data_IF_771566336154
#
_entry.id   IF_771566336154
#
_cell.length_a   1.000
_cell.length_b   1.000
_cell.length_c   1.000
_cell.angle_alpha   90.00
_cell.angle_beta   90.00
_cell.angle_gamma   90.00
#
_symmetry.space_group_name_H-M   'P 1'
#
loop_
_entity.id
_entity.type
_entity.pdbx_description
1 polymer ?
#
# COMPACT_ATOMS: atom_id res chain seq x y z
N UNK A 1 -2.63 22.30 0.60
CA UNK A 1 -2.23 23.54 2.01
C UNK A 1 -1.42 22.28 2.68
N UNK A 2 -0.23 22.07 2.86
CA UNK A 2 0.68 20.93 3.35
C UNK A 2 0.44 21.69 5.16
N UNK A 3 0.18 20.91 6.24
CA UNK A 3 0.18 20.97 7.68
C UNK A 3 1.88 21.26 7.58
N UNK A 4 2.48 20.69 7.54
CA UNK A 4 3.92 20.47 7.89
C UNK A 4 5.12 21.64 7.16
N UNK A 5 5.93 22.30 7.69
CA UNK A 5 6.43 23.32 7.63
C UNK A 5 7.32 23.30 6.15
N UNK A 6 7.37 23.83 5.27
CA UNK A 6 7.85 23.72 3.87
C UNK A 6 9.35 23.78 3.88
N UNK A 7 9.49 24.93 4.69
CA UNK A 7 11.31 24.90 4.93
C UNK A 7 11.62 23.87 5.17
N UNK A 8 11.45 23.52 6.29
CA UNK A 8 12.00 22.13 6.51
C UNK A 8 11.79 20.76 5.57
N UNK A 9 10.80 20.61 4.92
CA UNK A 9 10.47 19.51 3.88
C UNK A 9 11.16 19.52 2.74
N UNK A 10 11.93 21.00 2.52
CA UNK A 10 13.01 21.21 1.08
C UNK A 10 13.95 20.53 1.98
N UNK A 11 14.99 21.31 3.27
CA UNK A 11 15.86 21.03 4.22
C UNK A 11 16.25 19.52 4.25
N UNK A 12 14.99 18.61 4.75
CA UNK A 12 14.78 17.49 4.51
C UNK A 12 15.26 16.42 3.04
N UNK A 13 14.92 16.81 2.10
CA UNK A 13 15.02 16.43 1.03
C UNK A 13 16.46 16.43 0.27
N UNK A 14 16.96 18.09 0.95
CA UNK A 14 18.27 18.04 0.66
C UNK A 14 19.15 17.45 1.14
N UNK A 15 18.75 16.98 2.66
CA UNK A 15 19.91 16.23 3.33
C UNK A 15 19.88 15.17 3.02
N UNK A 16 18.71 14.21 2.49
CA UNK A 16 18.26 12.82 2.11
C UNK A 16 19.02 12.72 0.93
N UNK A 17 19.35 14.06 -0.25
CA UNK A 17 19.94 13.42 -1.13
C UNK A 17 21.64 13.71 -1.28
N UNK A 18 21.73 14.81 -0.48
CA UNK A 18 23.23 14.64 0.38
C UNK A 18 23.64 13.80 0.97
N UNK A 19 23.05 12.52 1.84
CA UNK A 19 22.75 11.45 2.17
C UNK A 19 23.52 10.47 1.40
N UNK A 20 23.02 10.35 0.64
CA UNK A 20 23.11 9.59 -0.88
C UNK A 20 24.53 9.75 -1.42
N UNK A 21 24.73 10.98 -1.20
CA UNK A 21 26.21 11.54 -2.42
C UNK A 21 27.42 10.77 -1.53
N UNK A 22 27.00 10.57 -0.31
CA UNK A 22 27.96 10.72 1.10
C UNK A 22 28.11 8.80 1.03
N UNK A 23 27.00 8.48 0.66
CA UNK A 23 27.09 6.40 0.96
C UNK A 23 28.00 6.29 -0.39
N UNK A 24 27.67 7.00 -1.28
CA UNK A 24 28.79 7.10 -2.83
C UNK A 24 29.62 7.53 -2.01
N UNK A 25 30.42 8.15 -1.13
CA UNK A 25 31.97 8.45 -1.04
C UNK A 25 32.42 10.05 -2.25
N UNK A 26 31.00 10.28 -2.46
CA UNK A 26 31.50 11.91 -3.06
C UNK A 26 31.44 13.27 -2.75
N UNK A 27 30.78 12.68 -1.35
CA UNK A 27 31.19 13.98 -0.29
C UNK A 27 31.61 13.52 1.30
N UNK A 28 31.99 14.38 1.67
CA UNK A 28 32.53 14.04 3.11
C UNK A 28 31.91 13.86 4.31
N UNK A 29 31.62 13.31 5.30
CA UNK A 29 31.12 13.28 6.65
C UNK A 29 30.80 14.65 7.21
N UNK A 30 32.18 15.26 7.00
CA UNK A 30 32.61 16.82 7.51
C UNK A 30 31.02 17.88 6.48
N UNK A 31 31.69 17.51 5.22
CA UNK A 31 30.74 18.07 4.39
C UNK A 31 29.03 18.46 4.52
N UNK A 32 28.96 16.64 4.91
CA UNK A 32 27.43 16.52 5.15
C UNK A 32 26.69 17.51 6.67
N UNK A 33 27.87 17.30 7.36
CA UNK A 33 27.84 17.72 9.14
C UNK A 33 27.69 19.51 8.82
N UNK A 34 28.22 20.54 7.95
CA UNK A 34 28.22 21.68 7.59
C UNK A 34 26.79 21.78 6.85
N UNK A 35 26.28 20.97 5.82
CA UNK A 35 25.11 21.16 5.40
C UNK A 35 23.70 21.84 6.04
N UNK A 36 23.94 20.13 6.72
CA UNK A 36 23.15 19.97 8.26
C UNK A 36 22.86 21.04 8.76
N UNK A 37 24.13 21.51 9.22
CA UNK A 37 24.18 22.87 10.05
C UNK A 37 23.41 23.95 9.61
N UNK A 38 23.98 24.15 8.31
CA UNK A 38 23.33 25.30 7.07
C UNK A 38 21.15 25.53 6.74
N UNK A 39 21.26 24.24 6.93
CA UNK A 39 19.58 23.51 6.67
C UNK A 39 19.35 22.99 7.62
N UNK A 40 19.10 23.10 8.73
CA UNK A 40 18.12 22.41 9.90
C UNK A 40 16.70 21.91 9.57
N UNK A 41 16.53 20.85 10.06
CA UNK A 41 15.64 19.98 10.37
C UNK A 41 15.13 20.06 11.88
N UNK A 42 14.36 20.20 12.18
CA UNK A 42 13.27 19.77 13.46
C UNK A 42 12.12 19.25 13.33
N UNK A 43 12.15 18.25 12.60
CA UNK A 43 11.09 17.02 13.11
C UNK A 43 11.89 15.92 13.04
N UNK A 44 10.93 15.38 14.35
CA UNK A 44 10.86 14.35 15.13
C UNK A 44 10.40 12.99 13.74
N UNK A 45 11.65 12.20 13.70
CA UNK A 45 11.57 11.20 13.22
C UNK A 45 12.35 9.84 13.39
N UNK A 46 11.60 9.15 14.10
CA UNK A 46 12.25 7.91 14.00
C UNK A 46 12.90 7.10 13.74
N UNK A 47 13.46 6.07 14.05
CA UNK A 47 13.38 4.90 12.96
C UNK A 47 12.54 3.89 13.27
N UNK A 48 12.76 3.04 11.90
CA UNK A 48 11.72 2.36 11.85
C UNK A 48 10.93 1.41 12.94
N UNK A 49 11.93 0.79 14.17
CA UNK A 49 11.28 -0.34 14.98
C UNK A 49 10.27 1.02 15.91
N UNK A 50 11.33 1.85 16.45
CA UNK A 50 10.26 2.97 17.00
C UNK A 50 9.55 4.02 16.83
N UNK A 51 8.94 3.92 15.23
CA UNK A 51 7.89 4.32 14.51
C UNK A 51 6.72 3.38 14.57
N UNK A 52 7.21 2.13 14.70
CA UNK A 52 5.74 1.00 14.66
C UNK A 52 5.69 0.94 16.21
N UNK A 53 6.46 1.06 17.15
CA UNK A 53 6.34 0.92 18.96
C UNK A 53 5.55 2.43 18.82
N UNK A 54 5.46 3.55 18.80
CA UNK A 54 5.20 4.66 18.58
C UNK A 54 3.24 4.53 17.99
N UNK A 55 3.45 4.04 16.83
CA UNK A 55 2.00 3.60 15.95
C UNK A 55 1.07 2.90 16.72
N UNK A 56 1.23 1.77 17.24
CA UNK A 56 0.90 0.69 17.92
C UNK A 56 0.71 1.33 19.68
N UNK A 57 1.06 2.53 20.35
CA UNK A 57 1.47 2.85 21.69
C UNK A 57 -0.01 3.90 20.97
N UNK A 58 0.09 4.70 20.18
CA UNK A 58 -0.53 5.77 19.91
C UNK A 58 -1.76 4.90 19.47
N UNK A 59 -2.52 3.74 19.19
CA UNK A 59 -3.83 3.38 18.53
C UNK A 59 -4.50 2.83 20.15
N UNK A 60 -3.55 2.29 20.89
CA UNK A 60 -3.77 1.71 22.03
C UNK A 60 -4.21 3.06 22.97
N UNK A 61 -3.57 4.06 23.28
CA UNK A 61 -3.90 4.82 23.71
C UNK A 61 -5.29 6.08 23.62
N UNK A 62 -5.70 6.07 21.84
CA UNK A 62 -6.33 6.00 21.55
C UNK A 62 -7.69 5.43 21.79
N UNK A 63 -7.76 4.09 21.70
CA UNK A 63 -8.66 2.77 22.18
C UNK A 63 -9.13 2.79 23.53
N UNK A 64 -7.64 3.09 24.47
CA UNK A 64 -8.63 3.37 26.05
C UNK A 64 -9.27 4.89 26.21
N UNK A 65 -8.58 6.02 25.92
CA UNK A 65 -9.24 7.09 25.65
C UNK A 65 -10.63 7.38 25.07
N UNK A 66 -10.66 6.90 24.02
CA UNK A 66 -12.09 6.75 23.50
C UNK A 66 -12.98 6.26 23.97
N UNK A 67 -12.60 4.74 24.57
CA UNK A 67 -13.17 4.15 25.59
C UNK A 67 -13.47 4.47 26.66
N UNK A 68 -12.94 5.05 27.45
CA UNK A 68 -12.87 5.88 28.78
C UNK A 68 -14.11 6.44 28.56
N UNK A 69 -14.20 7.97 27.48
CA UNK A 69 -14.97 8.55 27.47
C UNK A 69 -16.19 8.03 27.04
N UNK A 70 -16.42 7.19 25.96
CA UNK A 70 -17.93 6.27 25.76
C UNK A 70 -18.35 5.45 27.08
N UNK A 71 -17.15 5.47 27.89
CA UNK A 71 -17.87 5.03 29.23
C UNK A 71 -18.46 5.99 30.26
N UNK A 72 -18.32 7.38 30.19
CA UNK A 72 -18.76 8.19 30.97
C UNK A 72 -19.87 8.72 30.44
N UNK A 73 -19.63 8.83 29.22
CA UNK A 73 -21.32 9.41 28.07
C UNK A 73 -22.14 8.22 28.24
N UNK A 74 -21.59 7.03 28.70
CA UNK A 74 -22.93 5.45 28.65
C UNK A 74 -24.06 5.91 29.69
N UNK A 75 -24.38 7.01 30.57
CA UNK A 75 -25.49 7.25 31.24
C UNK A 75 -26.73 7.85 30.01
N UNK A 76 -25.80 8.53 28.34
CA UNK A 76 -26.17 9.24 27.33
C UNK A 76 -26.81 8.19 26.34
N UNK A 77 -27.57 6.87 26.10
CA UNK A 77 -27.20 5.90 25.19
C UNK A 77 -27.46 6.59 24.37
N UNK A 78 -28.52 7.35 23.80
CA UNK A 78 -28.75 7.97 22.37
C UNK A 78 -27.43 9.00 21.70
N UNK A 79 -26.84 9.50 22.58
CA UNK A 79 -25.88 10.04 22.20
C UNK A 79 -24.25 9.17 21.85
N UNK A 80 -24.13 8.27 22.44
CA UNK A 80 -23.45 7.38 22.02
C UNK A 80 -23.39 6.79 20.85
N UNK A 81 -25.36 6.02 20.64
CA UNK A 81 -25.51 5.77 19.16
C UNK A 81 -25.89 6.46 18.24
N UNK A 82 -25.51 7.66 18.21
CA UNK A 82 -25.36 8.58 17.50
C UNK A 82 -24.13 8.75 16.65
N UNK A 83 -24.76 9.06 15.30
CA UNK A 83 -23.28 9.41 14.63
C UNK A 83 -22.36 10.34 14.92
N UNK A 84 -22.88 11.61 15.24
CA UNK A 84 -22.25 12.34 16.19
C UNK A 84 -21.31 12.43 17.18
N UNK A 85 -21.11 11.39 18.31
CA UNK A 85 -20.60 10.86 18.74
C UNK A 85 -19.29 10.39 18.01
N UNK A 86 -19.02 9.29 16.86
CA UNK A 86 -17.80 9.11 16.35
C UNK A 86 -17.61 10.41 15.23
N UNK A 87 -17.99 11.73 15.29
CA UNK A 87 -17.47 12.36 14.66
C UNK A 87 -16.99 13.33 15.66
N UNK A 88 -17.29 13.25 16.80
CA UNK A 88 -16.87 14.02 18.24
C UNK A 88 -15.45 13.34 18.46
N UNK A 89 -15.40 12.30 18.68
CA UNK A 89 -14.09 11.23 18.60
C UNK A 89 -13.15 11.11 17.77
N UNK A 90 -13.27 11.41 16.23
CA UNK A 90 -13.10 11.86 14.97
C UNK A 90 -12.16 13.31 14.80
N UNK A 91 -12.99 13.52 15.58
CA UNK A 91 -12.42 15.96 15.83
C UNK A 91 -11.23 15.19 17.16
N UNK A 92 -11.61 15.05 18.00
CA UNK A 92 -10.61 15.19 18.99
C UNK A 92 -9.68 14.46 18.45
N UNK A 93 -9.20 12.97 17.66
CA UNK A 93 -7.98 12.37 17.02
C UNK A 93 -7.60 13.33 16.12
N UNK A 94 -8.38 14.45 15.15
CA UNK A 94 -7.81 14.82 14.00
C UNK A 94 -7.09 16.26 14.95
N UNK A 95 -7.82 16.54 15.80
CA UNK A 95 -7.16 17.78 16.39
C UNK A 95 -5.61 17.35 17.45
N UNK A 96 -5.84 16.40 18.20
CA UNK A 96 -4.61 15.57 18.76
C UNK A 96 -3.36 15.55 17.04
N UNK A 97 -4.21 15.23 16.54
CA UNK A 97 -3.08 15.11 15.07
C UNK A 97 -2.12 15.90 14.64
N UNK A 98 -3.51 17.25 14.66
CA UNK A 98 -2.68 18.89 14.32
C UNK A 98 -1.82 19.55 15.50
N UNK A 99 -2.14 18.93 16.78
CA UNK A 99 -1.05 19.06 17.64
C UNK A 99 0.01 19.08 18.13
N UNK A 100 0.29 17.33 17.40
CA UNK A 100 1.38 16.83 17.70
C UNK A 100 2.45 17.01 16.14
N UNK A 101 1.49 17.57 14.76
CA UNK A 101 2.48 17.99 13.84
C UNK A 101 3.04 19.36 14.15
N UNK A 102 2.21 20.37 14.66
CA UNK A 102 2.40 21.78 14.75
C UNK A 102 3.25 21.96 16.37
N UNK A 103 2.98 21.66 17.32
CA UNK A 103 3.33 21.70 18.93
C UNK A 103 5.13 20.84 18.93
N UNK A 104 4.84 19.71 18.72
CA UNK A 104 5.40 18.37 18.97
C UNK A 104 6.58 18.35 17.50
N UNK A 105 6.05 18.66 15.88
CA UNK A 105 6.97 18.74 14.99
C UNK A 105 6.88 17.66 14.97
N UNK A 106 6.08 16.34 15.21
CA UNK A 106 6.00 14.63 14.45
C UNK A 106 5.67 14.63 13.12
N UNK A 107 6.72 14.12 12.44
CA UNK A 107 6.92 13.84 10.40
C UNK A 107 6.87 12.14 10.30
N UNK A 108 6.15 11.36 10.04
CA UNK A 108 5.79 10.25 9.75
C UNK A 108 6.85 9.32 10.70
N UNK A 109 6.60 10.09 11.95
CA UNK A 109 6.56 9.38 13.33
C UNK A 109 5.84 7.97 13.93
N UNK A 110 5.25 7.73 13.44
CA UNK A 110 4.20 6.86 13.34
C UNK A 110 2.41 7.50 14.52
N UNK A 111 3.21 8.48 15.26
CA UNK A 111 1.83 8.76 15.64
C UNK A 111 1.26 10.03 14.59
N UNK A 112 1.44 10.27 14.28
CA UNK A 112 1.08 10.74 13.55
C UNK A 112 0.26 10.14 12.42
N UNK A 113 0.87 9.42 11.53
CA UNK A 113 0.15 8.26 10.52
C UNK A 113 -0.88 7.29 11.97
N UNK A 114 -0.63 7.29 12.75
CA UNK A 114 -1.82 6.60 14.02
C UNK A 114 -3.30 7.37 14.26
N UNK A 115 -3.10 8.37 14.18
CA UNK A 115 -4.03 9.22 14.73
C UNK A 115 -4.61 10.15 12.87
N UNK A 116 -4.02 9.82 12.14
CA UNK A 116 -4.81 10.06 11.06
C UNK A 116 -5.70 9.18 10.57
N UNK A 117 -5.28 7.79 10.60
CA UNK A 117 -5.82 6.68 10.27
C UNK A 117 -6.89 6.54 11.48
N UNK A 118 -7.03 6.99 12.66
CA UNK A 118 -7.91 6.72 13.76
C UNK A 118 -8.75 7.57 13.33
N UNK A 119 -8.54 9.03 12.93
CA UNK A 119 -9.65 9.90 12.69
C UNK A 119 -10.37 9.55 11.41
N UNK A 120 -9.89 9.39 10.48
CA UNK A 120 -10.81 8.90 9.32
C UNK A 120 -11.39 7.74 9.51
N UNK A 121 -11.06 6.77 10.31
CA UNK A 121 -11.85 5.29 10.49
C UNK A 121 -12.76 5.70 11.46
N UNK A 122 -12.79 6.85 12.09
CA UNK A 122 -14.03 7.11 13.10
C UNK A 122 -14.89 7.73 12.04
N UNK A 123 -14.47 9.22 11.68
CA UNK A 123 -15.51 9.91 9.95
C UNK A 123 -16.00 8.72 9.45
N UNK A 124 -15.61 7.99 8.98
CA UNK A 124 -15.58 6.82 7.69
C UNK A 124 -16.90 6.10 8.79
N UNK A 125 -16.98 5.87 9.81
CA UNK A 125 -17.85 4.86 11.01
C UNK A 125 -19.10 5.53 10.65
N UNK A 126 -18.72 7.14 11.00
CA UNK A 126 -19.82 8.26 11.67
C UNK A 126 -20.76 7.89 10.12
N UNK A 127 -20.04 8.51 9.10
CA UNK A 127 -21.03 8.38 7.25
C UNK A 127 -21.81 6.80 7.28
N UNK A 128 -20.82 5.92 7.59
CA UNK A 128 -22.01 4.54 7.48
C UNK A 128 -22.98 4.80 8.24
N UNK A 129 -22.95 5.09 9.69
CA UNK A 129 -23.80 4.53 10.74
C UNK A 129 -25.18 6.25 10.52
N UNK A 130 -24.59 7.38 9.95
CA UNK A 130 -25.62 8.61 9.72
C UNK A 130 -26.14 7.62 8.31
N UNK A 131 -25.71 7.10 7.15
CA UNK A 131 -26.63 7.07 5.76
C UNK A 131 -27.26 5.80 6.25
N UNK A 132 -27.02 4.58 7.16
CA UNK A 132 -28.06 3.39 7.83
C UNK A 132 -28.46 3.67 8.22
N UNK A 133 -29.36 5.23 9.32
CA UNK A 133 -30.14 5.44 9.73
C UNK A 133 -31.45 5.43 8.78
N UNK A 134 -31.40 6.12 7.79
CA UNK A 134 -31.98 7.22 7.21
C UNK A 134 -32.92 6.44 6.17
N UNK A 135 -32.90 4.93 5.87
CA UNK A 135 -34.24 4.22 5.23
C UNK A 135 -33.59 4.70 3.68
N UNK A 136 -32.69 5.53 2.86
CA UNK A 136 -32.69 5.75 1.79
C UNK A 136 -32.02 4.61 0.96
N UNK A 137 -32.36 3.69 0.51
CA UNK A 137 -31.95 2.65 -0.45
C UNK A 137 -30.47 1.95 -0.64
N UNK A 138 -30.19 2.30 -2.06
CA UNK A 138 -28.77 1.94 -1.96
C UNK A 138 -27.59 2.57 -1.98
N UNK A 139 -27.22 2.96 -0.37
CA UNK A 139 -26.09 4.04 0.37
C UNK A 139 -24.79 4.04 -0.17
N UNK A 140 -24.24 2.83 -1.42
CA UNK A 140 -22.87 3.16 -1.74
C UNK A 140 -22.77 4.87 -2.54
N UNK A 141 -23.38 4.60 -3.23
CA UNK A 141 -23.25 6.11 -3.91
C UNK A 141 -22.57 7.65 -2.99
N UNK A 142 -23.50 7.74 -2.58
CA UNK A 142 -23.12 8.80 -1.29
C UNK A 142 -22.24 8.53 -0.32
N UNK A 143 -21.43 7.42 0.06
CA UNK A 143 -20.72 7.13 1.14
C UNK A 143 -19.29 6.88 0.65
N UNK A 144 -19.21 6.45 -0.69
CA UNK A 144 -18.07 6.02 -1.25
C UNK A 144 -16.98 8.06 -1.35
N UNK A 145 -18.79 8.63 -2.20
CA UNK A 145 -18.09 10.24 -1.84
C UNK A 145 -18.08 10.46 -1.52
N UNK A 146 -18.58 10.48 0.26
CA UNK A 146 -17.94 11.10 1.20
C UNK A 146 -16.59 10.70 1.88
N UNK A 147 -16.28 9.59 1.50
CA UNK A 147 -15.01 8.66 1.56
C UNK A 147 -14.15 9.12 1.21
N UNK A 148 -14.07 9.95 -0.51
CA UNK A 148 -13.61 10.08 -1.04
C UNK A 148 -13.01 11.36 -0.88
N UNK A 149 -13.99 12.72 -0.54
CA UNK A 149 -14.21 14.05 0.06
C UNK A 149 -13.08 14.04 1.17
N UNK A 150 -13.34 12.62 2.32
CA UNK A 150 -12.65 13.25 3.90
C UNK A 150 -11.23 12.69 3.16
N UNK A 151 -10.87 11.83 2.55
CA UNK A 151 -9.14 11.03 1.95
C UNK A 151 -8.72 11.99 0.87
N UNK A 152 -9.60 12.73 0.20
CA UNK A 152 -9.31 13.80 -0.70
C UNK A 152 -8.44 15.05 0.26
N UNK A 153 -9.02 15.30 1.50
CA UNK A 153 -8.97 16.28 2.54
C UNK A 153 -7.45 16.06 2.79
N UNK A 154 -7.73 14.85 3.40
CA UNK A 154 -6.58 13.78 4.03
C UNK A 154 -5.13 13.64 3.80
N UNK A 155 -5.01 13.90 2.65
CA UNK A 155 -3.93 13.61 1.61
C UNK A 155 -3.54 14.79 1.24
N UNK A 156 -4.62 15.65 1.02
CA UNK A 156 -3.82 16.77 0.22
C UNK A 156 -3.06 17.69 1.95
N UNK A 157 -4.08 17.75 2.77
CA UNK A 157 -3.12 17.92 3.76
C UNK A 157 -2.22 17.67 4.37
N UNK A 158 -2.02 16.18 4.89
CA UNK A 158 -0.25 15.46 5.12
C UNK A 158 0.12 14.92 4.16
N UNK A 159 -0.30 14.86 3.24
CA UNK A 159 0.94 14.42 2.27
C UNK A 159 1.04 12.88 2.16
N UNK A 160 0.18 12.14 2.91
CA UNK A 160 -0.19 10.57 2.94
C UNK A 160 -0.21 9.83 2.19
N UNK A 161 0.34 8.85 2.06
CA UNK A 161 0.36 7.89 0.48
C UNK A 161 -0.54 6.91 0.81
N UNK A 162 -0.71 6.34 2.24
CA UNK A 162 -2.08 5.67 2.19
C UNK A 162 -3.76 6.25 2.36
N UNK A 163 -3.43 7.52 2.83
CA UNK A 163 -4.86 8.43 2.57
C UNK A 163 -4.58 8.34 1.16
N UNK A 164 -3.90 8.48 0.08
CA UNK A 164 -4.19 8.96 -1.44
C UNK A 164 -4.61 7.52 -2.05
N UNK A 165 -4.00 6.76 -1.37
CA UNK A 165 -4.45 4.96 -1.98
C UNK A 165 -6.26 4.86 -1.29
N UNK A 166 -6.57 5.31 -0.25
CA UNK A 166 -7.94 4.86 0.18
C UNK A 166 -8.87 6.39 -0.91
N UNK A 167 -8.25 7.35 -0.78
CA UNK A 167 -8.80 8.07 -2.29
C UNK A 167 -9.10 8.09 -3.31
N UNK A 168 -7.77 7.04 -3.78
CA UNK A 168 -8.45 6.69 -5.08
C UNK A 168 -9.32 5.95 -5.59
N UNK A 169 -9.23 4.59 -4.45
CA UNK A 169 -9.75 3.17 -4.38
C UNK A 169 -11.52 3.69 -3.98
N UNK A 170 -12.00 5.35 -3.07
CA UNK A 170 -12.66 5.89 -2.89
C UNK A 170 -13.16 6.84 -4.21
N UNK A 171 -12.69 7.02 -4.64
CA UNK A 171 -13.37 7.47 -6.02
C UNK A 171 -13.74 6.47 -7.40
N UNK A 172 -13.08 5.53 -7.33
CA UNK A 172 -13.10 4.08 -8.27
C UNK A 172 -14.51 3.98 -7.89
N UNK A 173 -14.81 3.48 -6.25
CA UNK A 173 -15.82 2.86 -6.17
C UNK A 173 -17.36 3.89 -6.66
N UNK A 174 -17.11 5.23 -6.17
CA UNK A 174 -17.95 6.23 -5.82
C UNK A 174 -18.44 6.23 -7.77
N UNK A 175 -17.56 6.33 -8.91
CA UNK A 175 -18.20 6.30 -9.98
C UNK A 175 -18.45 4.97 -10.41
N UNK A 176 -18.03 3.73 -10.12
CA UNK A 176 -18.51 2.78 -10.30
C UNK A 176 -20.46 3.05 -9.63
N UNK A 177 -20.38 2.67 -8.55
CA UNK A 177 -21.60 2.65 -7.67
C UNK A 177 -22.70 3.82 -8.49
N UNK A 178 -21.85 4.73 -8.57
CA UNK A 178 -23.32 6.06 -9.76
C UNK A 178 -23.45 5.60 -11.12
N UNK A 179 -22.88 5.14 -11.37
CA UNK A 179 -22.83 4.34 -13.15
C UNK A 179 -23.79 3.80 -12.62
N UNK A 180 -23.84 2.51 -12.30
CA UNK A 180 -24.23 1.48 -12.20
C UNK A 180 -26.12 2.11 -11.81
N UNK A 181 -26.28 3.14 -10.93
CA UNK A 181 -27.52 3.11 -10.33
C UNK A 181 -27.85 4.14 -11.48
N UNK A 182 -27.55 4.75 -12.26
CA UNK A 182 -27.91 5.87 -13.18
C UNK A 182 -27.90 5.62 -14.61
N UNK A 183 -27.30 4.84 -14.80
CA UNK A 183 -27.43 3.81 -16.39
C UNK A 183 -27.40 3.11 -16.27
N UNK A 184 -28.65 2.59 -17.28
CA UNK A 184 -30.07 1.68 -17.47
C UNK A 184 -29.16 0.63 -17.85
N UNK A 185 -28.17 0.16 -18.53
CA UNK A 185 -26.86 -0.95 -19.04
C UNK A 185 -25.97 -0.81 -18.05
N UNK A 186 -25.62 -0.24 -16.61
CA UNK A 186 -24.51 0.65 -16.04
C UNK A 186 -23.61 -0.88 -15.88
N UNK A 187 -24.43 -1.91 -15.21
CA UNK A 187 -23.83 -3.16 -14.77
C UNK A 187 -22.81 -3.57 -16.16
N UNK A 188 -23.32 -3.85 -17.20
CA UNK A 188 -22.27 -4.35 -18.81
C UNK A 188 -21.78 -3.26 -19.13
N UNK A 189 -22.03 -1.95 -18.79
CA UNK A 189 -21.16 -0.64 -19.16
C UNK A 189 -19.69 -0.75 -18.01
N UNK A 190 -20.51 -0.63 -17.04
CA UNK A 190 -18.91 -0.69 -16.00
C UNK A 190 -17.74 -0.74 -16.19
N UNK A 191 -17.24 -1.91 -16.62
CA UNK A 191 -16.01 -2.39 -17.30
C UNK A 191 -15.28 -1.08 -18.45
N UNK A 192 -16.00 -0.76 -18.97
CA UNK A 192 -15.17 0.38 -20.07
C UNK A 192 -15.20 1.58 -19.23
N UNK A 193 -16.11 1.93 -18.90
CA UNK A 193 -16.20 3.60 -17.74
C UNK A 193 -14.71 3.49 -16.74
N UNK A 194 -14.58 2.44 -16.15
CA UNK A 194 -14.06 2.52 -15.21
C UNK A 194 -12.42 2.01 -15.26
N UNK A 195 -12.31 1.48 -16.94
CA UNK A 195 -11.33 1.25 -17.55
C UNK A 195 -10.71 3.09 -17.72
N UNK A 196 -11.40 3.41 -18.32
CA UNK A 196 -11.37 5.20 -18.98
C UNK A 196 -10.79 5.94 -17.92
N UNK A 197 -11.82 5.60 -16.49
CA UNK A 197 -11.05 7.01 -15.46
C UNK A 197 -10.25 6.15 -14.91
N UNK A 198 -9.63 5.04 -14.69
CA UNK A 198 -8.58 4.61 -14.46
C UNK A 198 -7.35 5.07 -14.83
N UNK A 199 -7.49 5.02 -16.37
CA UNK A 199 -6.81 5.36 -17.50
C UNK A 199 -6.21 6.67 -16.72
N UNK A 200 -7.51 7.44 -16.92
CA UNK A 200 -7.62 9.04 -16.86
C UNK A 200 -6.30 9.76 -15.15
N UNK A 201 -6.71 8.79 -14.35
CA UNK A 201 -5.83 8.63 -13.09
C UNK A 201 -4.62 8.65 -13.38
N UNK A 202 -4.34 7.40 -14.18
CA UNK A 202 -2.94 7.20 -14.35
C UNK A 202 -2.03 8.02 -15.01
N UNK A 203 -3.06 8.85 -15.93
CA UNK A 203 -1.98 9.97 -17.05
C UNK A 203 -1.98 11.24 -16.09
N UNK A 204 -3.23 11.51 -15.48
CA UNK A 204 -3.19 12.61 -14.51
C UNK A 204 -2.21 12.55 -13.29
N UNK A 205 -1.79 11.00 -12.76
CA UNK A 205 -0.69 11.43 -11.94
C UNK A 205 0.48 11.07 -12.76
N UNK A 206 0.83 10.70 -13.77
CA UNK A 206 2.23 10.82 -14.77
C UNK A 206 2.46 12.06 -15.21
N UNK A 207 1.19 13.28 -15.44
CA UNK A 207 1.54 15.17 -15.94
C UNK A 207 2.21 15.52 -14.38
N UNK A 208 1.46 15.42 -13.53
CA UNK A 208 2.01 15.97 -12.40
C UNK A 208 2.83 16.00 -11.72
N UNK A 209 3.66 14.42 -11.56
CA UNK A 209 4.45 13.95 -11.20
C UNK A 209 5.90 14.29 -11.56
N UNK A 210 5.82 15.15 -12.78
CA UNK A 210 6.84 15.62 -13.57
C UNK A 210 7.02 17.19 -13.22
N UNK A 211 5.69 17.69 -12.31
CA UNK A 211 6.07 19.14 -11.87
C UNK A 211 6.52 19.41 -10.61
N UNK A 212 7.60 20.21 -10.94
CA UNK A 212 8.42 20.68 -9.34
C UNK A 212 7.20 21.37 -8.16
N UNK A 213 6.00 21.60 -8.78
CA UNK A 213 5.54 22.26 -7.83
C UNK A 213 5.01 20.87 -7.27
N UNK A 214 4.71 19.66 -7.24
CA UNK A 214 4.02 18.76 -6.77
C UNK A 214 5.01 17.63 -5.71
N UNK A 215 6.33 18.01 -5.64
CA UNK A 215 7.22 17.15 -5.08
C UNK A 215 7.06 17.11 -3.84
N UNK A 216 6.53 17.42 -2.94
CA UNK A 216 5.98 16.98 -1.61
C UNK A 216 4.68 16.07 -1.86
N UNK A 217 4.25 15.80 -2.59
CA UNK A 217 2.85 14.54 -3.10
C UNK A 217 3.56 13.70 -3.82
N UNK A 218 4.68 13.08 -3.95
CA UNK A 218 5.37 12.54 -4.96
C UNK A 218 5.01 11.28 -4.62
N UNK A 219 5.20 10.58 -3.74
CA UNK A 219 4.17 9.41 -3.16
C UNK A 219 3.18 9.11 -3.51
N UNK A 220 2.45 10.03 -2.98
CA UNK A 220 0.70 10.19 -3.37
C UNK A 220 0.55 9.66 -4.56
N UNK A 221 1.34 10.39 -5.83
CA UNK A 221 1.31 10.29 -7.07
C UNK A 221 1.56 9.22 -7.27
N UNK A 222 2.34 8.55 -6.67
CA UNK A 222 3.22 7.45 -7.00
C UNK A 222 2.47 6.38 -6.75
N UNK A 223 1.21 6.14 -5.80
CA UNK A 223 0.54 5.59 -4.97
C UNK A 223 -0.62 5.72 -6.55
N UNK A 224 -0.98 6.67 -6.51
CA UNK A 224 -2.04 6.60 -7.54
C UNK A 224 -1.76 6.19 -8.82
N UNK A 225 -0.53 6.07 -9.65
CA UNK A 225 -0.32 5.76 -10.69
C UNK A 225 -0.33 4.05 -10.32
N UNK A 226 -0.30 3.14 -9.08
CA UNK A 226 -0.18 2.14 -8.91
C UNK A 226 -1.61 1.09 -8.94
N UNK A 227 -2.15 2.47 -8.18
CA UNK A 227 -3.87 1.95 -7.63
C UNK A 227 -4.62 2.21 -9.25
N UNK A 228 -4.45 3.18 -10.02
CA UNK A 228 -4.52 2.98 -11.21
C UNK A 228 -4.78 2.14 -12.31
N UNK A 229 -3.30 2.04 -12.54
CA UNK A 229 -2.81 0.65 -13.37
C UNK A 229 -3.34 -0.80 -12.89
N UNK A 230 -3.21 -0.84 -11.62
CA UNK A 230 -4.47 -2.03 -11.06
C UNK A 230 -5.41 -2.36 -11.09
N UNK A 231 -6.30 -1.16 -10.86
CA UNK A 231 -8.01 -0.78 -11.56
C UNK A 231 -8.10 -0.86 -12.78
N UNK A 232 -7.17 -0.64 -13.85
CA UNK A 232 -7.48 -0.63 -15.03
C UNK A 232 -7.13 -2.07 -15.25
N UNK A 233 -6.37 -2.62 -15.00
CA UNK A 233 -6.21 -4.54 -15.55
C UNK A 233 -7.36 -5.01 -14.40
N UNK A 234 -8.11 -4.77 -13.47
CA UNK A 234 -8.77 -5.73 -12.82
C UNK A 234 -10.27 -5.04 -13.61
N UNK A 235 -10.48 -3.69 -14.27
CA UNK A 235 -11.45 -3.51 -14.80
C UNK A 235 -12.22 -4.07 -15.93
N UNK A 236 -10.72 -4.48 -16.25
CA UNK A 236 -11.22 -5.79 -18.07
C UNK A 236 -10.63 -7.06 -17.79
N UNK A 237 -10.30 -7.46 -16.41
CA UNK A 237 -10.12 -8.86 -16.14
C UNK A 237 -11.29 -9.89 -15.95
N UNK A 238 -11.49 -11.34 -17.00
CA UNK A 238 -12.55 -11.48 -17.58
C UNK A 238 -12.59 -12.00 -15.59
N UNK A 239 -12.05 -12.71 -14.99
CA UNK A 239 -12.28 -13.36 -13.37
C UNK A 239 -13.33 -12.26 -12.58
N UNK A 240 -12.57 -10.85 -12.33
CA UNK A 240 -12.94 -9.68 -11.91
C UNK A 240 -14.89 -9.39 -12.30
N UNK A 241 -15.10 -9.48 -13.94
CA UNK A 241 -15.91 -8.90 -13.89
C UNK A 241 -16.98 -10.08 -14.54
N UNK A 242 -16.42 -11.52 -14.16
CA UNK A 242 -17.53 -12.54 -13.98
C UNK A 242 -17.63 -12.89 -12.37
N UNK A 243 -16.85 -12.50 -11.68
CA UNK A 243 -17.67 -12.44 -10.04
C UNK A 243 -18.25 -11.48 -10.00
N UNK A 244 -18.18 -10.08 -10.13
CA UNK A 244 -18.63 -9.26 -9.59
C UNK A 244 -20.24 -8.86 -10.33
N UNK A 245 -20.28 -9.36 -11.65
CA UNK A 245 -21.49 -9.48 -11.93
C UNK A 245 -22.58 -10.36 -11.73
N UNK A 246 -21.69 -11.79 -11.39
CA UNK A 246 -22.76 -12.93 -10.87
C UNK A 246 -23.11 -12.46 -9.66
N UNK A 247 -22.31 -11.89 -8.39
CA UNK A 247 -22.75 -11.54 -7.70
C UNK A 247 -23.76 -10.26 -7.51
N UNK A 248 -23.70 -9.63 -8.14
CA UNK A 248 -24.82 -8.10 -8.11
C UNK A 248 -25.95 -8.82 -8.95
N UNK A 249 -26.04 -9.57 -9.97
CA UNK A 249 -27.36 -10.13 -10.77
C UNK A 249 -27.73 -11.24 -9.79
N UNK A 250 -27.45 -11.59 -8.88
CA UNK A 250 -27.68 -13.04 -8.03
C UNK A 250 -27.95 -13.97 -8.96
N UNK A 251 -27.66 -14.36 -10.26
CA UNK A 251 -27.01 -15.53 -10.82
C UNK A 251 -26.06 -15.35 -11.70
N UNK A 252 -25.49 -16.59 -12.00
CA UNK A 252 -24.52 -16.89 -13.41
C UNK A 252 -24.30 -16.99 -14.01
N UNK A 253 -24.06 -16.25 -15.14
CA UNK A 253 -24.16 -15.93 -16.80
C UNK A 253 -22.90 -15.84 -17.59
N UNK A 254 -23.17 -16.27 -18.85
CA UNK A 254 -21.21 -15.82 -19.72
C UNK A 254 -21.39 -14.21 -19.84
N UNK A 255 -20.39 -13.76 -19.37
CA UNK A 255 -19.98 -12.25 -19.43
C UNK A 255 -19.79 -12.04 -20.77
N UNK A 256 -20.81 -10.87 -21.13
CA UNK A 256 -20.41 -10.09 -22.58
C UNK A 256 -19.63 -9.54 -22.77
N UNK A 257 -19.23 -9.33 -23.92
CA UNK A 257 -17.36 -9.86 -24.37
C UNK A 257 -16.48 -10.02 -23.78
N UNK A 258 -17.10 -11.57 -23.73
CA UNK A 258 -15.86 -12.15 -22.88
C UNK A 258 -14.64 -12.48 -23.64
N UNK A 259 -14.30 -12.73 -24.69
CA UNK A 259 -12.98 -12.67 -26.00
C UNK A 259 -12.64 -11.52 -25.26
N UNK A 260 -13.20 -9.93 -25.35
CA UNK A 260 -12.26 -8.56 -25.22
C UNK A 260 -11.83 -8.99 -24.10
N UNK A 261 -12.43 -9.65 -22.93
CA UNK A 261 -11.85 -9.09 -21.44
C UNK A 261 -10.53 -10.37 -21.16
N UNK A 262 -10.56 -11.59 -22.20
CA UNK A 262 -9.65 -12.98 -21.89
C UNK A 262 -8.66 -11.84 -22.82
N UNK A 263 -8.92 -11.53 -24.14
CA UNK A 263 -7.58 -10.87 -24.43
C UNK A 263 -7.01 -9.72 -23.84
N UNK A 264 -7.62 -8.60 -23.16
CA UNK A 264 -7.58 -7.59 -22.09
C UNK A 264 -6.31 -8.20 -20.51
N UNK A 265 -7.02 -9.72 -20.23
CA UNK A 265 -6.44 -10.09 -18.93
C UNK A 265 -4.92 -10.80 -19.19
N UNK A 266 -5.04 -11.12 -20.49
CA UNK A 266 -3.54 -11.92 -21.42
C UNK A 266 -2.54 -11.15 -21.44
N UNK A 267 -2.35 -9.76 -22.50
CA UNK A 267 -2.26 -9.01 -23.09
C UNK A 267 -1.99 -7.77 -22.08
N UNK A 268 -2.93 -7.38 -21.15
CA UNK A 268 -2.57 -6.38 -20.44
C UNK A 268 -0.87 -6.06 -19.83
N UNK A 269 -0.84 -7.30 -18.72
CA UNK A 269 0.16 -7.48 -17.91
C UNK A 269 1.72 -7.06 -19.40
N UNK A 270 1.80 -8.05 -20.57
CA UNK A 270 2.99 -8.04 -21.18
C UNK A 270 2.70 -6.90 -21.73
N UNK A 271 1.83 -5.66 -21.82
CA UNK A 271 1.80 -4.09 -22.46
C UNK A 271 2.42 -3.31 -21.18
N UNK A 272 2.01 -3.59 -19.98
CA UNK A 272 2.64 -2.73 -19.01
C UNK A 272 3.85 -2.73 -19.21
N UNK A 273 4.43 -4.45 -19.33
CA UNK A 273 6.37 -4.67 -18.97
C UNK A 273 6.94 -4.01 -20.45
N UNK A 274 6.20 -3.91 -21.71
CA UNK A 274 7.05 -3.43 -22.70
C UNK A 274 6.64 -2.10 -22.59
N UNK A 275 5.77 -1.65 -22.05
CA UNK A 275 5.69 0.04 -21.55
C UNK A 275 6.64 0.41 -20.79
N UNK A 276 7.26 -0.30 -19.70
CA UNK A 276 7.64 0.24 -18.76
C UNK A 276 9.42 -0.27 -19.08
N UNK A 277 9.79 -1.02 -19.85
CA UNK A 277 10.88 -1.21 -20.25
C UNK A 277 11.11 -0.28 -21.45
N UNK A 278 10.38 0.11 -22.37
CA UNK A 278 10.61 1.20 -23.33
C UNK A 278 10.70 2.70 -23.06
N UNK A 279 9.74 2.90 -21.76
CA UNK A 279 9.94 4.67 -21.08
C UNK A 279 10.76 4.23 -19.80
N UNK A 280 11.26 3.20 -19.45
CA UNK A 280 12.11 3.30 -18.22
C UNK A 280 11.66 3.33 -16.89
N UNK A 281 10.51 2.80 -16.95
CA UNK A 281 8.97 2.99 -15.73
C UNK A 281 9.34 2.16 -14.91
N UNK A 282 10.04 1.85 -13.49
CA UNK A 282 10.03 0.83 -12.72
C UNK A 282 8.44 0.37 -12.45
N UNK A 283 7.60 1.71 -12.49
CA UNK A 283 5.73 1.13 -11.95
C UNK A 283 5.48 0.12 -12.88
N UNK A 284 5.19 0.94 -13.79
CA UNK A 284 4.72 0.03 -15.12
C UNK A 284 5.58 -1.00 -15.25
N UNK A 285 6.95 -1.77 -14.68
CA UNK A 285 7.42 -2.94 -14.96
C UNK A 285 6.90 -3.64 -13.49
N UNK A 286 7.19 -3.16 -12.31
CA UNK A 286 6.77 -3.88 -11.30
C UNK A 286 5.75 -4.62 -11.08
N UNK A 287 4.10 -3.66 -11.64
CA UNK A 287 3.30 -3.77 -11.83
C UNK A 287 2.72 -4.61 -12.27
N UNK A 288 3.10 -4.69 -14.31
CA UNK A 288 2.78 -5.72 -14.73
C UNK A 288 3.41 -6.97 -14.80
N UNK A 289 4.43 -7.54 -13.89
CA UNK A 289 5.20 -8.24 -13.23
C UNK A 289 3.66 -9.14 -11.93
N UNK A 290 3.54 -8.38 -11.46
CA UNK A 290 2.78 -8.46 -10.48
C UNK A 290 1.11 -9.37 -11.07
N UNK A 291 0.87 -8.80 -12.34
CA UNK A 291 -0.69 -8.96 -12.81
C UNK A 291 -0.21 -10.20 -13.82
N UNK A 292 1.25 -10.37 -14.41
CA UNK A 292 1.13 -11.47 -14.64
C UNK A 292 0.64 -12.84 -14.18
N UNK A 293 0.95 -13.01 -12.70
CA UNK A 293 0.48 -13.78 -11.50
C UNK A 293 -0.99 -13.81 -11.42
N UNK A 294 -1.28 -12.66 -11.44
CA UNK A 294 -3.24 -12.61 -11.62
C UNK A 294 -3.69 -12.94 -12.80
N UNK A 295 -3.25 -12.98 -14.27
CA UNK A 295 -3.62 -13.22 -15.35
C UNK A 295 -3.08 -15.00 -15.02
N UNK A 296 -2.30 -15.40 -14.35
CA UNK A 296 -2.16 -16.69 -14.01
C UNK A 296 -3.15 -17.48 -13.66
N UNK A 297 -3.28 -17.00 -12.22
CA UNK A 297 -4.61 -17.24 -11.48
C UNK A 297 -5.97 -17.26 -11.96
N UNK A 298 -5.86 -16.29 -13.21
CA UNK A 298 -7.05 -15.95 -13.75
C UNK A 298 -7.16 -17.51 -14.93
N UNK A 299 -6.35 -17.04 -15.31
CA UNK A 299 -6.73 -18.55 -17.07
C UNK A 299 -6.59 -20.01 -16.19
N UNK A 300 -5.89 -20.45 -14.78
CA UNK A 300 -5.80 -21.21 -13.99
C UNK A 300 -7.42 -21.64 -13.78
N UNK A 301 -8.42 -20.83 -13.43
CA UNK A 301 -9.37 -20.73 -12.48
C UNK A 301 -10.40 -21.44 -13.50
N UNK A 302 -10.15 -21.45 -14.78
CA UNK A 302 -11.10 -21.53 -16.11
C UNK A 302 -10.75 -22.99 -16.44
N UNK A 303 -9.37 -22.84 -16.74
CA UNK A 303 -8.68 -23.78 -17.59
C UNK A 303 -7.96 -24.43 -16.76
N UNK A 304 -8.39 -26.03 -16.15
CA UNK A 304 -7.94 -27.02 -15.60
C UNK A 304 -6.65 -28.05 -16.53
N UNK A 305 -5.92 -27.44 -17.09
CA UNK A 305 -5.11 -27.83 -18.02
C UNK A 305 -4.62 -29.11 -17.93
N UNK A 306 -3.48 -29.02 -16.44
CA UNK A 306 -2.80 -30.21 -15.82
C UNK A 306 -3.00 -29.77 -14.54
N UNK A 307 -2.94 -30.69 -13.63
CA UNK A 307 -2.62 -30.81 -11.89
C UNK A 307 -1.85 -29.85 -11.56
N UNK A 308 -1.71 -29.44 -9.95
CA UNK A 308 -1.34 -27.84 -9.81
C UNK A 308 0.25 -28.13 -9.25
N UNK A 309 0.48 -29.32 -9.17
CA UNK A 309 1.88 -29.59 -8.67
C UNK A 309 3.14 -29.52 -9.91
N UNK A 310 2.46 -30.24 -10.91
CA UNK A 310 2.91 -30.23 -12.77
C UNK A 310 3.41 -28.70 -13.39
N UNK A 311 1.79 -28.05 -13.05
CA UNK A 311 1.75 -26.34 -13.51
C UNK A 311 2.61 -25.39 -12.62
N UNK A 312 3.31 -25.60 -11.40
CA UNK A 312 3.86 -24.97 -10.20
C UNK A 312 5.31 -25.37 -10.83
N UNK A 313 5.79 -26.71 -10.89
CA UNK A 313 6.63 -27.34 -11.04
C UNK A 313 7.34 -26.58 -12.84
N UNK A 314 6.60 -26.31 -13.55
CA UNK A 314 6.87 -25.54 -15.17
C UNK A 314 7.02 -24.18 -14.80
N UNK A 315 5.73 -23.69 -14.51
CA UNK A 315 6.45 -22.18 -14.12
C UNK A 315 7.23 -21.96 -13.46
N UNK A 316 7.53 -22.42 -12.45
CA UNK A 316 8.95 -21.89 -11.56
C UNK A 316 10.37 -22.47 -12.51
N UNK A 317 10.19 -23.26 -13.24
CA UNK A 317 11.30 -23.81 -14.40
C UNK A 317 11.73 -22.56 -15.32
N UNK A 318 10.73 -22.22 -15.71
CA UNK A 318 10.29 -20.92 -16.89
C UNK A 318 10.71 -19.66 -16.45
N UNK A 319 10.12 -19.67 -15.14
CA UNK A 319 10.68 -18.21 -14.58
C UNK A 319 12.59 -18.08 -14.28
N UNK A 320 12.74 -19.28 -14.06
CA UNK A 320 14.24 -19.54 -13.33
C UNK A 320 15.22 -19.67 -14.47
N UNK A 321 14.27 -20.03 -15.65
CA UNK A 321 14.96 -20.32 -17.30
C UNK A 321 15.27 -18.62 -17.83
N UNK A 322 14.33 -17.94 -17.30
CA UNK A 322 14.50 -16.68 -17.76
C UNK A 322 14.78 -15.56 -16.87
N UNK A 323 14.55 -15.91 -15.87
CA UNK A 323 15.41 -14.92 -14.75
C UNK A 323 17.34 -14.64 -14.86
N UNK A 324 17.50 -16.52 -15.49
CA UNK A 324 19.31 -16.84 -15.55
C UNK A 324 19.42 -15.70 -16.97
N UNK A 325 18.60 -16.12 -18.14
CA UNK A 325 18.77 -15.79 -19.63
C UNK A 325 18.47 -14.01 -19.48
N UNK A 326 17.82 -13.43 -18.58
CA UNK A 326 18.19 -11.69 -18.40
C UNK A 326 19.55 -11.90 -17.80
N UNK A 327 19.94 -12.27 -16.61
CA UNK A 327 21.08 -11.88 -15.57
C UNK A 327 21.97 -11.97 -16.76
N UNK A 328 21.90 -13.30 -17.29
CA UNK A 328 23.33 -13.37 -18.73
C UNK A 328 22.99 -12.09 -19.26
N UNK A 329 22.35 -12.34 -20.10
CA UNK A 329 21.80 -10.94 -20.93
C UNK A 329 22.44 -9.36 -20.51
N UNK A 330 22.06 -8.83 -19.27
CA UNK A 330 22.05 -7.78 -18.72
C UNK A 330 23.18 -7.45 -17.83
N UNK A 331 24.71 -8.80 -17.85
CA UNK A 331 25.68 -8.48 -17.12
C UNK A 331 26.72 -7.37 -17.75
N UNK A 332 26.81 -7.58 -18.60
CA UNK A 332 27.22 -6.09 -19.59
C UNK A 332 25.56 -5.55 -19.96
N UNK A 333 26.36 -3.54 -19.31
CA UNK A 333 24.92 -2.80 -19.61
C UNK A 333 24.67 -2.53 -20.74
N UNK A 334 23.39 -3.10 -21.30
CA UNK A 334 22.72 -2.90 -22.32
C UNK A 334 21.17 -1.88 -22.78
N UNK A 335 20.97 -0.62 -23.39
CA UNK A 335 19.86 0.12 -23.47
C UNK A 335 19.74 0.79 -21.99
N UNK A 336 20.48 0.72 -21.00
CA UNK A 336 20.60 1.54 -19.93
C UNK A 336 19.94 1.00 -18.92
N UNK A 337 19.81 -0.77 -18.87
CA UNK A 337 19.84 -1.57 -17.92
C UNK A 337 21.33 -2.47 -17.54
N UNK A 338 21.16 -2.75 -16.45
CA UNK A 338 22.36 -3.88 -15.81
C UNK A 338 21.81 -4.79 -14.93
N UNK A 339 22.53 -5.84 -14.79
CA UNK A 339 22.41 -6.94 -13.66
C UNK A 339 23.54 -6.10 -12.27
N UNK A 340 24.64 -5.27 -12.64
CA UNK A 340 25.13 -4.59 -11.26
C UNK A 340 24.06 -4.14 -10.20
N UNK A 341 24.13 -4.34 -8.82
CA UNK A 341 23.40 -4.00 -7.96
C UNK A 341 23.76 -2.72 -8.07
N UNK A 342 22.82 -1.77 -7.57
CA UNK A 342 23.32 -0.18 -7.37
C UNK A 342 23.51 0.03 -5.95
N UNK A 343 24.58 0.91 -5.64
CA UNK A 343 25.33 1.54 -4.44
C UNK A 343 24.39 2.56 -3.52
N UNK A 344 22.83 1.80 -4.12
CA UNK A 344 21.48 2.94 -3.53
C UNK A 344 20.66 1.61 -2.59
N UNK A 345 20.96 1.74 -1.23
CA UNK A 345 20.23 0.87 -0.48
C UNK A 345 18.58 1.06 -0.87
N UNK A 346 18.16 -0.21 -0.88
CA UNK A 346 16.59 -0.06 -0.86
C UNK A 346 15.91 -0.60 0.20
N UNK A 347 14.46 -0.20 0.05
CA UNK A 347 14.29 -1.06 1.18
C UNK A 347 13.63 -2.26 1.36
N UNK A 348 13.79 -3.07 0.15
CA UNK A 348 14.10 -4.58 0.02
C UNK A 348 15.08 -5.09 0.64
N UNK A 349 16.24 -4.59 0.94
CA UNK A 349 17.54 -4.34 1.37
C UNK A 349 17.86 -4.82 2.51
N UNK A 350 16.91 -3.79 2.90
CA UNK A 350 16.95 -3.67 4.39
C UNK A 350 15.80 -4.41 5.03
N UNK A 351 14.44 -4.98 4.66
CA UNK A 351 13.71 -6.58 5.09
C UNK A 351 13.90 -7.43 4.84
N UNK A 352 15.32 -7.97 4.39
CA UNK A 352 15.64 -9.24 4.51
C UNK A 352 14.46 -10.19 3.60
N UNK A 353 13.92 -10.17 2.34
CA UNK A 353 12.86 -10.45 1.87
C UNK A 353 12.97 -12.07 1.62
N UNK A 354 14.52 -12.30 1.41
CA UNK A 354 14.86 -13.57 1.16
C UNK A 354 14.93 -14.72 2.30
N UNK A 355 15.04 -13.67 4.04
CA UNK A 355 14.99 -14.58 4.68
C UNK A 355 14.06 -14.72 5.18
N UNK A 356 12.79 -14.05 4.92
CA UNK A 356 10.87 -14.16 5.50
C UNK A 356 10.77 -15.61 4.54
N UNK A 357 11.06 -15.33 3.10
CA UNK A 357 10.94 -16.47 2.52
C UNK A 357 11.32 -17.49 2.91
N UNK A 358 12.39 -17.53 3.17
CA UNK A 358 12.77 -18.92 4.17
C UNK A 358 12.77 -18.91 5.00
N UNK A 359 12.33 -18.60 5.96
CA UNK A 359 11.48 -18.31 7.71
C UNK A 359 10.06 -19.44 6.91
N UNK A 360 9.17 -18.36 6.08
CA UNK A 360 7.78 -18.81 5.71
C UNK A 360 8.00 -20.67 4.84
N UNK A 361 8.64 -20.51 4.30
CA UNK A 361 8.75 -21.91 3.68
C UNK A 361 9.61 -22.79 4.04
N UNK A 362 10.28 -22.67 5.42
CA UNK A 362 11.18 -23.74 6.67
C UNK A 362 10.49 -23.81 7.87
N UNK A 363 9.68 -22.64 8.33
CA UNK A 363 9.01 -22.80 9.22
C UNK A 363 8.52 -24.68 9.61
N UNK A 364 7.83 -25.45 8.77
CA UNK A 364 7.45 -26.50 8.65
C UNK A 364 8.45 -27.45 8.63
N UNK A 365 9.78 -27.53 8.59
CA UNK A 365 10.56 -28.27 8.68
C UNK A 365 10.32 -29.46 10.38
N UNK A 366 9.78 -30.57 9.86
CA UNK A 366 9.74 -31.51 11.13
C UNK A 366 10.47 -31.20 12.58
N UNK A 367 9.80 -30.70 13.64
CA UNK A 367 10.92 -30.63 14.96
C UNK A 367 11.68 -31.90 14.69
N UNK A 368 13.10 -31.98 14.92
CA UNK A 368 13.80 -32.98 14.70
C UNK A 368 13.34 -34.03 15.96
N UNK A 369 13.01 -35.72 15.64
CA UNK A 369 12.00 -36.42 16.81
C UNK A 369 13.10 -36.37 18.31
N UNK A 370 12.60 -36.09 18.91
CA UNK A 370 12.99 -36.89 20.17
C UNK A 370 13.70 -38.15 20.11
N UNK A 371 15.07 -38.07 20.10
CA UNK A 371 15.21 -40.10 20.03
C UNK A 371 15.36 -40.47 20.99
N UNK A 372 13.98 -40.88 21.24
CA UNK A 372 13.75 -42.23 22.47
C UNK A 372 15.15 -43.24 21.97
N UNK A 373 16.08 -42.77 23.03
CA UNK A 373 16.58 -44.32 23.82
C UNK A 373 17.66 -44.43 22.61
N UNK A 374 19.07 -43.80 22.73
CA UNK A 374 20.07 -44.55 22.19
C UNK A 374 21.06 -43.68 23.32
N UNK A 375 21.60 -43.90 24.39
CA UNK A 375 22.55 -43.54 25.44
C UNK A 375 23.62 -43.93 24.69
N UNK A 376 24.95 -42.93 24.09
CA UNK A 376 26.55 -43.45 24.06
C UNK A 376 26.54 -42.14 23.95
N UNK A 377 27.33 -41.89 25.35
CA UNK A 377 28.40 -42.70 26.05
C UNK A 377 29.78 -41.30 26.46
N UNK A 378 29.80 -40.55 27.22
CA UNK A 378 31.14 -40.17 27.82
C UNK A 378 31.27 -38.75 27.27
N UNK A 379 31.60 -37.57 28.43
CA UNK A 379 32.70 -36.70 28.41
C UNK A 379 32.17 -35.73 28.17
N UNK A 380 32.65 -34.34 29.19
CA UNK A 380 32.47 -33.38 29.89
C UNK A 380 32.83 -31.86 28.76
N UNK A 381 31.41 -30.98 29.22
CA UNK A 381 32.50 -29.57 29.46
C UNK A 381 30.83 -28.82 29.22
N UNK A 382 30.06 -27.66 30.10
CA UNK A 382 31.27 -27.11 31.24
C UNK A 382 31.03 -25.94 31.22
N UNK A 383 29.77 -25.32 31.60
CA UNK A 383 29.49 -23.79 31.98
C UNK A 383 28.86 -23.05 30.70
N UNK A 384 27.45 -22.28 31.00
CA UNK A 384 27.36 -21.33 32.75
C UNK A 384 26.13 -20.48 31.89
N UNK A 385 25.27 -20.91 31.96
CA UNK A 385 24.53 -18.99 32.26
C UNK A 385 24.02 -18.63 33.23
N UNK A 386 23.65 -17.61 32.94
CA UNK A 386 23.73 -16.23 33.73
C UNK A 386 23.01 -16.49 35.62
N UNK A 387 23.52 -16.02 36.53
CA UNK A 387 22.66 -15.47 37.49
C UNK A 387 23.65 -14.42 38.64
N UNK A 388 24.04 -13.00 39.00
CA UNK A 388 22.68 -12.40 39.18
C UNK A 388 23.27 -12.15 40.75
N UNK A 389 23.43 -10.85 41.23
CA UNK A 389 23.18 -9.97 42.76
C UNK A 389 24.76 -9.38 42.83
N UNK A 390 24.79 -8.09 42.61
CA UNK A 390 25.64 -6.97 43.60
C UNK A 390 25.57 -5.60 43.44
#
# INVERSE_FOLDING_TARGET
MIAYNKTWLTNLRLQDEVKKEVQQSNISNAEFNGIAQKYPVDFYTPNLFVRIGLFILTCVIMAFGDGLLTLMAASSRGLIESAFWLFFLGALAYAGLEVMINASHHYRSGVDDALLFISGCLFATGFTMMLSNNNYGTHYPPLSGLIFLLTLWLSIRFADMLAATICCVAFLAFIFFAWIKIVPAGLSTAPFIMMLVSGGIYWIACVYNSRKEFINYNNCLIVAKVVSLTALYASGNYYVIQTLSSEMMGKTGPVPFGAIFWTWTILMPFAYIGLGIKRKDVILLRVGLLLITAAALTFRTYYHVLPVDVALTIAGTVILAVVYAVVRYLKTPKHGFTYTESDEENLMDHLKVESLIVAETFSHAPAVPTDEGVKFGGGDFGGGGSSGGF
#
